data_IF_818975968588
#
_entry.id   IF_818975968588
#
_cell.length_a   1.000
_cell.length_b   1.000
_cell.length_c   1.000
_cell.angle_alpha   90.00
_cell.angle_beta   90.00
_cell.angle_gamma   90.00
#
_symmetry.space_group_name_H-M   'P 1'
#
loop_
_entity.id
_entity.type
_entity.pdbx_description
1 polymer ?
#
# COMPACT_ATOMS: atom_id res chain seq x y z
N UNK A 1 -34.14 -0.85 6.50
CA UNK A 1 -33.92 -2.41 6.95
C UNK A 1 -32.70 -2.14 7.94
N UNK A 2 -32.70 -1.79 8.64
CA UNK A 2 -31.69 -1.63 9.44
C UNK A 2 -30.76 -3.18 10.08
N UNK A 3 -30.26 -3.13 9.37
CA UNK A 3 -28.62 -4.30 9.35
C UNK A 3 -27.87 -3.95 10.27
N UNK A 4 -27.14 -4.67 10.93
CA UNK A 4 -26.46 -4.60 12.16
C UNK A 4 -25.20 -4.01 11.17
N UNK A 5 -24.02 -3.21 11.79
CA UNK A 5 -23.09 -2.66 11.26
C UNK A 5 -22.28 -2.80 12.25
N UNK A 6 -20.62 -2.20 11.37
CA UNK A 6 -19.80 -2.38 12.55
C UNK A 6 -19.06 -1.09 12.21
N UNK A 7 -18.64 -0.52 13.53
CA UNK A 7 -17.41 0.97 13.09
C UNK A 7 -16.26 0.97 12.88
N UNK A 8 -15.92 1.44 11.78
CA UNK A 8 -15.23 1.62 11.22
C UNK A 8 -13.60 2.79 12.24
N UNK A 9 -12.41 2.17 13.04
CA UNK A 9 -11.78 2.50 13.22
C UNK A 9 -10.67 3.49 12.62
N UNK A 10 -9.72 3.98 13.49
CA UNK A 10 -8.40 4.59 12.71
C UNK A 10 -7.34 3.42 12.52
N UNK A 11 -6.63 3.31 11.48
CA UNK A 11 -5.78 2.49 11.24
C UNK A 11 -4.21 3.70 11.48
N UNK A 12 -4.37 4.35 11.44
CA UNK A 12 -3.02 5.13 11.43
C UNK A 12 -2.96 5.75 13.27
N UNK A 13 -3.45 5.17 14.18
CA UNK A 13 -3.39 5.40 15.16
C UNK A 13 -3.20 4.03 16.24
N UNK A 14 -3.67 2.88 15.36
CA UNK A 14 -2.57 1.60 15.79
C UNK A 14 -1.61 1.28 15.94
N UNK A 15 -1.22 0.44 16.87
CA UNK A 15 0.40 0.07 17.25
C UNK A 15 0.54 -1.01 17.47
N UNK A 16 1.74 -1.74 17.51
CA UNK A 16 2.34 -2.74 17.78
C UNK A 16 1.96 -3.36 19.01
N UNK A 17 1.58 -4.75 19.32
CA UNK A 17 1.02 -5.05 20.83
C UNK A 17 -0.39 -5.13 20.95
N UNK A 18 -0.93 -3.99 20.20
CA UNK A 18 -2.33 -3.88 20.46
C UNK A 18 -3.34 -5.53 19.95
N UNK A 19 -3.98 -5.42 20.57
CA UNK A 19 -4.86 -6.84 20.49
C UNK A 19 -5.65 -6.92 18.65
N UNK A 20 -5.43 -7.76 18.32
CA UNK A 20 -6.18 -8.25 16.74
C UNK A 20 -7.29 -9.44 17.13
N UNK A 21 -8.64 -8.85 16.09
CA UNK A 21 -9.67 -10.17 16.16
C UNK A 21 -9.88 -10.13 14.81
N UNK A 22 -9.38 -10.98 13.77
CA UNK A 22 -9.70 -11.47 12.24
C UNK A 22 -11.31 -12.25 12.60
N UNK A 23 -11.81 -12.37 11.63
CA UNK A 23 -14.00 -12.91 11.60
C UNK A 23 -13.90 -13.34 9.66
N UNK A 24 -14.35 -14.55 9.92
CA UNK A 24 -14.57 -14.84 8.63
C UNK A 24 -15.08 -16.20 8.99
N UNK A 25 -14.75 -16.78 7.64
CA UNK A 25 -15.50 -18.42 7.52
C UNK A 25 -14.44 -19.18 6.38
N UNK A 26 -13.14 -19.93 7.69
CA UNK A 26 -12.59 -20.26 7.86
C UNK A 26 -12.82 -21.33 6.77
N UNK A 27 -11.66 -21.84 5.74
CA UNK A 27 -12.43 -23.07 4.88
C UNK A 27 -13.41 -23.08 4.01
N UNK A 28 -14.26 -21.91 3.88
CA UNK A 28 -15.39 -21.92 3.18
C UNK A 28 -16.49 -22.65 3.76
N UNK A 29 -16.45 -23.56 5.27
CA UNK A 29 -17.29 -24.37 5.74
C UNK A 29 -17.22 -24.06 7.13
N UNK A 30 -16.36 -23.27 7.61
CA UNK A 30 -16.33 -22.82 9.27
C UNK A 30 -16.95 -21.50 8.85
N UNK A 31 -18.31 -21.25 9.43
CA UNK A 31 -18.80 -19.46 9.45
C UNK A 31 -18.76 -19.24 10.90
N UNK A 32 -18.58 -17.71 11.06
CA UNK A 32 -18.45 -17.22 12.43
C UNK A 32 -17.39 -17.99 13.16
N UNK A 33 -15.97 -18.09 11.79
CA UNK A 33 -14.41 -18.21 12.75
C UNK A 33 -14.30 -17.28 13.06
N UNK A 34 -13.80 -16.75 14.02
CA UNK A 34 -12.97 -15.97 15.16
C UNK A 34 -11.32 -16.53 15.68
N UNK A 35 -10.58 -15.84 15.07
CA UNK A 35 -8.79 -15.36 15.52
C UNK A 35 -8.28 -14.80 15.85
N UNK A 36 -7.34 -14.28 17.32
CA UNK A 36 -6.96 -13.61 17.78
C UNK A 36 -5.48 -13.37 18.02
N UNK A 37 -4.98 -12.38 17.83
CA UNK A 37 -3.48 -12.05 18.03
C UNK A 37 -3.48 -10.96 18.33
N UNK A 38 -2.19 -10.24 17.74
CA UNK A 38 -1.92 -8.92 18.30
C UNK A 38 -1.52 -8.05 16.71
N UNK A 39 -1.37 -6.82 16.92
CA UNK A 39 -1.33 -5.97 15.78
C UNK A 39 0.91 -6.42 16.00
N UNK A 40 1.35 -7.31 14.57
CA UNK A 40 3.15 -7.34 15.11
C UNK A 40 3.70 -6.08 14.13
N UNK A 41 3.25 -5.54 13.36
CA UNK A 41 3.86 -4.58 12.49
C UNK A 41 2.55 -3.92 11.80
N UNK A 42 3.03 -2.70 11.38
CA UNK A 42 2.42 -1.83 10.63
C UNK A 42 3.51 -0.58 9.31
N UNK A 43 3.17 -0.80 8.52
CA UNK A 43 3.45 -0.10 7.45
C UNK A 43 4.20 -1.04 6.44
N UNK A 44 4.34 -2.25 6.60
CA UNK A 44 4.85 -3.03 6.12
C UNK A 44 4.49 -3.35 4.38
N UNK A 45 5.49 -3.23 3.68
CA UNK A 45 5.41 -3.54 2.26
C UNK A 45 5.42 -5.53 1.93
N UNK A 46 4.58 -5.97 1.42
CA UNK A 46 4.69 -7.12 1.26
C UNK A 46 4.43 -7.30 -0.47
N UNK A 47 4.66 -8.42 -1.30
CA UNK A 47 4.25 -9.40 -2.30
C UNK A 47 3.25 -10.23 -2.15
N UNK A 48 2.35 -9.61 -2.73
CA UNK A 48 1.02 -10.26 -2.74
C UNK A 48 1.29 -11.40 -3.62
N UNK A 49 0.93 -12.60 -3.67
CA UNK A 49 0.88 -13.39 -5.22
C UNK A 49 -0.41 -14.21 -4.69
N UNK A 50 -1.44 -14.41 -6.19
CA UNK A 50 -2.81 -14.50 -6.37
C UNK A 50 -2.26 -15.97 -6.95
N UNK A 51 -2.71 -17.21 -6.24
CA UNK A 51 -1.73 -18.50 -6.66
C UNK A 51 -2.81 -18.38 -8.49
N UNK A 52 -3.97 -17.67 -8.74
CA UNK A 52 -5.04 -18.23 -10.09
C UNK A 52 -4.60 -16.87 -11.19
N UNK A 53 -3.72 -15.45 -10.53
CA UNK A 53 -3.75 -14.61 -11.45
C UNK A 53 -2.29 -14.27 -11.71
N UNK A 54 -1.13 -15.10 -11.96
CA UNK A 54 -0.13 -14.93 -12.16
C UNK A 54 0.69 -13.87 -11.88
N UNK A 55 0.27 -12.81 -10.95
CA UNK A 55 0.88 -11.32 -11.34
C UNK A 55 1.22 -11.13 -9.20
N UNK A 56 2.29 -10.89 -9.17
CA UNK A 56 2.63 -10.51 -7.77
C UNK A 56 2.12 -9.33 -7.57
N UNK A 57 1.18 -9.25 -7.11
CA UNK A 57 0.65 -7.60 -6.75
C UNK A 57 1.49 -7.15 -5.23
N UNK A 58 2.21 -6.30 -5.28
CA UNK A 58 2.96 -5.14 -4.06
C UNK A 58 1.66 -4.42 -3.91
N UNK A 59 1.86 -5.14 -2.05
CA UNK A 59 0.76 -4.39 -1.07
C UNK A 59 1.98 -3.33 -0.29
N UNK A 60 2.18 -2.11 -0.29
CA UNK A 60 2.73 -1.32 0.56
C UNK A 60 1.42 -0.73 1.44
N UNK A 61 2.47 -0.49 2.93
CA UNK A 61 1.49 0.36 4.21
C UNK A 61 0.51 -1.23 4.77
N UNK A 62 0.65 -2.47 4.19
CA UNK A 62 -0.08 -3.12 5.72
C UNK A 62 0.11 -3.28 7.21
N UNK A 63 -1.27 -3.91 7.92
CA UNK A 63 -1.07 -4.07 8.66
C UNK A 63 -0.50 -5.54 8.99
N UNK A 64 0.36 -6.08 9.59
CA UNK A 64 1.08 -7.33 10.08
C UNK A 64 0.36 -8.03 11.39
N UNK A 65 -0.21 -9.19 11.41
CA UNK A 65 -0.69 -9.90 12.22
C UNK A 65 -0.45 -11.23 12.97
N UNK A 66 -0.23 -11.64 14.30
CA UNK A 66 -0.16 -13.10 14.15
C UNK A 66 -1.65 -13.58 14.48
N UNK A 67 -2.66 -12.97 14.49
CA UNK A 67 -3.95 -13.76 14.68
C UNK A 67 -4.36 -14.36 13.35
N UNK A 68 -4.65 -15.92 13.20
CA UNK A 68 -4.55 -16.45 12.25
C UNK A 68 -5.04 -16.49 10.89
N UNK A 69 -4.79 -16.15 9.86
CA UNK A 69 -5.55 -15.44 8.65
C UNK A 69 -5.32 -16.81 7.66
N UNK A 70 -6.27 -17.00 7.19
CA UNK A 70 -6.33 -18.34 6.64
C UNK A 70 -7.56 -17.91 5.07
N UNK A 71 -7.33 -19.15 4.33
CA UNK A 71 -8.43 -19.01 3.24
C UNK A 71 -9.56 -19.35 3.53
N UNK A 72 -10.91 -18.17 3.55
CA UNK A 72 -11.79 -17.95 3.92
C UNK A 72 -12.10 -16.54 5.10
N UNK A 73 -11.31 -16.32 5.59
CA UNK A 73 -11.48 -14.96 6.42
C UNK A 73 -10.54 -13.66 5.54
N UNK A 74 -10.01 -14.26 4.68
CA UNK A 74 -10.13 -12.97 3.63
C UNK A 74 -10.82 -11.99 3.11
N UNK A 75 -10.33 -11.28 3.35
CA UNK A 75 -11.85 -10.44 2.75
C UNK A 75 -12.68 -9.81 3.76
N UNK A 76 -12.78 -10.25 4.83
CA UNK A 76 -13.00 -10.15 6.45
C UNK A 76 -12.65 -9.15 7.31
N UNK A 77 -13.15 -8.09 8.46
CA UNK A 77 -12.94 -7.57 9.35
C UNK A 77 -11.48 -8.14 10.00
N UNK A 78 -10.68 -7.41 10.25
CA UNK A 78 -9.75 -7.17 11.75
C UNK A 78 -9.49 -6.07 12.18
N UNK A 79 -10.58 -6.42 13.46
CA UNK A 79 -10.88 -5.40 14.49
C UNK A 79 -10.18 -5.24 15.63
N UNK A 80 -10.12 -4.14 16.39
CA UNK A 80 -9.31 -3.73 17.88
C UNK A 80 -10.51 -4.48 19.23
N UNK A 81 -9.93 -4.40 20.08
CA UNK A 81 -10.23 -4.68 21.48
C UNK A 81 -11.59 -4.05 21.95
N UNK A 82 -12.06 -2.91 20.88
CA UNK A 82 -13.13 -1.76 20.88
C UNK A 82 -13.98 -2.68 20.42
N UNK A 83 -14.01 -3.66 19.29
CA UNK A 83 -14.70 -3.61 17.97
C UNK A 83 -14.91 -2.99 17.18
N UNK A 84 -13.98 -2.07 16.70
CA UNK A 84 -13.63 -1.83 15.57
C UNK A 84 -12.52 -1.99 14.53
N UNK A 85 -13.45 -1.80 13.46
CA UNK A 85 -12.66 -2.43 12.44
C UNK A 85 -11.26 -1.40 11.66
N UNK A 86 -10.16 -2.01 12.32
CA UNK A 86 -8.53 -0.93 12.03
C UNK A 86 -8.19 -1.88 10.52
N UNK A 87 -8.56 -3.10 9.86
CA UNK A 87 -8.05 -3.59 8.91
C UNK A 87 -9.18 -4.51 8.07
N UNK A 88 -9.17 -4.76 6.89
CA UNK A 88 -9.78 -5.69 5.95
C UNK A 88 -8.42 -6.79 5.89
N UNK A 89 -8.55 -8.65 6.39
CA UNK A 89 -7.76 -9.31 5.90
C UNK A 89 -7.64 -9.58 4.84
N UNK A 90 -6.53 -9.74 3.75
CA UNK A 90 -5.99 -9.79 2.30
C UNK A 90 -5.10 -11.12 2.23
N UNK A 91 -4.35 -11.35 3.09
CA UNK A 91 -3.05 -12.60 2.68
C UNK A 91 -2.70 -13.19 3.99
N UNK A 92 -1.65 -14.04 3.23
CA UNK A 92 -0.86 -14.77 4.58
C UNK A 92 1.20 -14.70 3.76
N UNK A 93 1.62 -14.61 4.65
CA UNK A 93 3.04 -15.09 4.01
C UNK A 93 3.36 -16.83 3.90
N UNK A 94 3.77 -17.05 2.72
CA UNK A 94 3.83 -18.39 1.89
C UNK A 94 5.18 -18.69 2.93
N UNK A 95 5.93 -17.67 3.22
CA UNK A 95 7.51 -18.18 4.05
C UNK A 95 7.35 -18.00 5.26
N UNK A 96 6.67 -17.97 6.24
CA UNK A 96 6.49 -18.19 7.52
C UNK A 96 4.92 -18.39 8.19
N UNK A 97 4.92 -19.29 9.22
CA UNK A 97 4.18 -19.20 10.09
C UNK A 97 3.35 -18.31 11.27
N UNK A 98 2.17 -17.99 10.98
CA UNK A 98 1.49 -16.71 11.70
C UNK A 98 2.07 -15.12 11.74
N UNK A 99 1.98 -15.34 10.23
CA UNK A 99 2.23 -14.00 9.77
C UNK A 99 1.25 -13.98 8.72
N UNK A 100 0.23 -12.93 8.93
CA UNK A 100 -1.04 -12.46 8.63
C UNK A 100 -0.78 -10.59 8.05
N UNK A 101 -1.61 -10.59 6.93
CA UNK A 101 -1.48 -9.11 6.53
C UNK A 101 -3.07 -8.36 6.14
N UNK A 102 -3.24 -7.75 6.96
CA UNK A 102 -4.87 -6.92 6.35
C UNK A 102 -4.57 -5.37 5.67
N UNK A 103 -5.28 -5.17 5.24
CA UNK A 103 -5.39 -3.58 4.31
C UNK A 103 -5.64 -2.48 5.49
N UNK A 104 -5.08 -1.26 5.95
CA UNK A 104 -5.86 -0.41 6.78
C UNK A 104 -7.07 -0.20 6.18
N UNK A 105 -7.90 0.33 7.20
CA UNK A 105 -9.00 1.03 7.08
C UNK A 105 -9.21 1.52 6.44
N UNK A 106 -8.43 2.75 6.69
CA UNK A 106 -7.78 4.24 6.22
C UNK A 106 -8.30 4.03 5.10
N UNK A 107 -7.41 3.40 4.10
CA UNK A 107 -7.18 3.03 2.55
C UNK A 107 -8.78 2.54 2.50
N UNK A 108 -9.43 2.02 2.99
CA UNK A 108 -11.05 1.78 2.46
C UNK A 108 -12.01 2.89 2.65
N UNK A 109 -11.63 4.12 3.24
CA UNK A 109 -12.28 5.22 3.94
C UNK A 109 -12.24 5.74 2.75
N UNK A 110 -11.21 5.67 2.35
CA UNK A 110 -10.42 6.44 1.78
C UNK A 110 -11.01 6.59 0.17
N UNK A 111 -11.47 4.97 0.00
CA UNK A 111 -11.94 4.29 -1.23
C UNK A 111 -13.52 4.87 -1.71
N UNK A 112 -14.00 4.45 -0.25
CA UNK A 112 -15.46 5.00 -0.37
C UNK A 112 -15.61 6.41 -0.38
N UNK A 113 -15.12 7.51 0.24
CA UNK A 113 -15.12 8.80 -0.03
C UNK A 113 -14.69 9.05 -1.25
N UNK A 114 -13.88 8.64 -1.67
CA UNK A 114 -13.73 8.61 -3.52
C UNK A 114 -15.03 8.31 -4.33
N UNK A 115 -15.58 7.13 -4.27
CA UNK A 115 -16.56 6.65 -4.62
C UNK A 115 -17.89 7.94 -4.70
N UNK A 116 -18.07 8.08 -3.59
CA UNK A 116 -18.88 8.24 -3.22
C UNK A 116 -19.59 10.13 -3.61
N UNK A 117 -18.03 10.53 -3.52
CA UNK A 117 -17.93 12.12 -4.16
C UNK A 117 -17.88 11.66 -5.97
N UNK A 118 -17.63 10.50 -6.66
CA UNK A 118 -16.81 10.68 -7.96
C UNK A 118 -18.32 9.90 -8.72
N UNK A 119 -18.42 8.53 -7.89
CA UNK A 119 -19.63 7.41 -8.48
C UNK A 119 -18.01 6.59 -9.31
N UNK A 120 -16.67 6.55 -8.63
CA UNK A 120 -16.19 5.71 -9.51
C UNK A 120 -14.84 5.40 -8.34
N UNK A 121 -14.17 4.14 -8.43
CA UNK A 121 -13.27 4.44 -7.77
C UNK A 121 -11.30 4.65 -8.32
N UNK A 122 -11.68 5.82 -8.08
CA UNK A 122 -10.76 6.62 -8.79
C UNK A 122 -8.66 6.59 -8.24
N UNK A 123 -7.94 5.46 -8.32
CA UNK A 123 -6.67 5.68 -7.66
C UNK A 123 -5.47 6.35 -8.52
N UNK A 124 -5.07 7.10 -7.64
CA UNK A 124 -3.86 8.03 -8.68
C UNK A 124 -2.44 7.25 -8.86
N UNK A 125 -2.63 7.31 -10.03
CA UNK A 125 -1.91 6.43 -10.77
C UNK A 125 -0.08 7.21 -11.73
N UNK A 126 1.06 6.66 -11.47
CA UNK A 126 2.05 7.29 -11.61
C UNK A 126 2.57 6.69 -13.19
N UNK A 127 2.17 5.37 -12.84
CA UNK A 127 3.13 4.05 -13.97
C UNK A 127 4.18 4.10 -14.35
N UNK A 128 5.08 3.56 -12.79
CA UNK A 128 6.41 3.12 -12.74
C UNK A 128 5.74 1.56 -11.94
N UNK A 129 7.23 0.87 -11.99
CA UNK A 129 7.67 -0.13 -11.17
C UNK A 129 8.50 -0.11 -10.56
N UNK A 130 9.20 0.24 -8.75
CA UNK A 130 10.56 0.92 -8.21
C UNK A 130 10.90 -0.01 -7.36
N UNK A 131 12.19 0.52 -7.08
CA UNK A 131 12.69 -0.55 -5.57
C UNK A 131 13.01 0.95 -4.99
N UNK A 132 12.74 0.90 -3.33
CA UNK A 132 13.33 1.64 -2.53
C UNK A 132 14.67 1.47 -2.81
N UNK A 133 15.55 2.46 -2.63
CA UNK A 133 16.88 2.57 -2.44
C UNK A 133 17.41 2.79 -0.84
N UNK A 134 17.67 2.81 -0.21
CA UNK A 134 18.04 3.43 1.17
C UNK A 134 19.48 4.22 1.52
N UNK A 135 18.98 4.79 2.30
CA UNK A 135 20.49 5.62 2.30
C UNK A 135 21.61 5.02 3.03
N UNK A 136 22.26 5.39 1.82
CA UNK A 136 23.92 4.28 2.01
C UNK A 136 25.25 5.11 2.79
N UNK A 137 25.83 4.26 3.58
CA UNK A 137 26.91 5.00 4.28
C UNK A 137 27.81 5.86 3.21
N UNK A 138 28.12 6.61 3.83
CA UNK A 138 29.26 7.84 3.40
C UNK A 138 30.47 6.77 2.55
N UNK A 139 30.40 7.25 1.37
CA UNK A 139 31.67 6.51 0.78
C UNK A 139 31.49 5.02 -0.20
N UNK A 140 30.29 4.45 -0.23
CA UNK A 140 30.03 3.72 -0.96
C UNK A 140 28.63 3.69 -2.10
N UNK A 141 29.45 4.24 -2.86
CA UNK A 141 28.54 4.65 -4.27
C UNK A 141 27.89 5.92 -3.69
N UNK A 142 28.24 7.23 -4.96
CA UNK A 142 27.10 8.37 -4.94
C UNK A 142 25.88 8.09 -5.46
N UNK A 143 25.14 6.92 -4.85
CA UNK A 143 23.85 6.76 -5.32
C UNK A 143 23.08 7.39 -4.54
N UNK A 144 22.08 8.46 -4.63
CA UNK A 144 20.96 9.15 -3.84
C UNK A 144 20.10 8.28 -3.45
N UNK A 145 19.32 8.42 -1.82
CA UNK A 145 18.17 7.70 -1.58
C UNK A 145 17.07 8.09 -2.00
N UNK A 146 15.90 7.16 -2.68
CA UNK A 146 14.72 7.54 -3.29
C UNK A 146 14.25 6.25 -4.19
N UNK A 147 13.36 6.41 -5.18
CA UNK A 147 12.54 5.25 -5.59
C UNK A 147 13.68 5.27 -7.21
N UNK A 148 14.12 3.96 -6.85
CA UNK A 148 14.94 3.67 -8.20
C UNK A 148 13.90 3.28 -8.88
N UNK A 149 13.72 3.56 -10.60
CA UNK A 149 12.58 3.00 -11.18
C UNK A 149 13.15 2.12 -12.14
N UNK A 150 13.00 0.56 -12.19
CA UNK A 150 13.06 -0.77 -12.63
C UNK A 150 11.58 -0.89 -14.01
N UNK A 151 10.97 -0.21 -13.89
CA UNK A 151 10.39 -0.26 -15.35
C UNK A 151 9.40 0.62 -15.17
N UNK A 152 9.30 1.47 -16.54
CA UNK A 152 8.12 2.55 -16.89
C UNK A 152 7.36 1.88 -17.56
N UNK A 153 5.90 2.09 -17.30
CA UNK A 153 4.56 1.54 -17.66
C UNK A 153 3.86 2.15 -19.02
N UNK A 154 4.04 1.62 -20.08
CA UNK A 154 3.71 2.14 -21.77
C UNK A 154 2.04 3.05 -21.58
N UNK A 155 2.21 4.34 -22.33
CA UNK A 155 1.40 5.05 -22.45
C UNK A 155 0.60 5.74 -20.65
N UNK A 156 1.58 5.75 -19.66
CA UNK A 156 1.52 6.35 -18.33
C UNK A 156 1.79 7.80 -18.11
N UNK A 157 1.71 8.02 -17.37
CA UNK A 157 1.96 9.68 -16.85
C UNK A 157 2.93 9.61 -16.72
N UNK A 158 3.85 8.44 -16.07
CA UNK A 158 5.22 8.48 -15.99
C UNK A 158 6.54 8.61 -17.67
N UNK A 159 5.85 7.86 -18.30
CA UNK A 159 6.39 8.09 -19.85
C UNK A 159 6.14 9.24 -20.22
N UNK A 160 5.18 9.87 -19.93
CA UNK A 160 4.52 10.99 -21.23
C UNK A 160 4.80 12.17 -20.26
N UNK A 161 5.92 11.89 -19.37
CA UNK A 161 6.47 13.02 -18.13
C UNK A 161 7.85 12.81 -18.76
N UNK A 162 8.45 11.57 -19.53
CA UNK A 162 9.36 11.55 -19.85
C UNK A 162 10.56 10.78 -18.50
N UNK A 163 9.81 10.29 -17.56
CA UNK A 163 10.46 9.30 -16.68
C UNK A 163 10.89 7.96 -17.22
N UNK A 164 12.26 7.40 -16.93
CA UNK A 164 13.03 6.49 -18.02
C UNK A 164 13.47 5.20 -16.33
N UNK A 165 13.51 3.94 -17.01
CA UNK A 165 14.15 3.42 -16.78
C UNK A 165 15.57 3.79 -16.13
N UNK A 166 15.81 3.17 -14.84
CA UNK A 166 16.91 3.42 -13.95
C UNK A 166 17.31 4.98 -13.62
N UNK A 167 16.21 5.65 -13.48
CA UNK A 167 15.80 7.16 -13.05
C UNK A 167 15.73 6.68 -11.17
N UNK A 168 16.47 8.15 -10.57
CA UNK A 168 15.77 7.88 -8.99
C UNK A 168 15.16 9.08 -8.42
N UNK A 169 13.95 8.87 -8.11
CA UNK A 169 13.33 9.91 -7.98
C UNK A 169 13.50 10.22 -6.30
N UNK A 170 14.13 11.02 -6.06
CA UNK A 170 14.60 11.68 -4.49
C UNK A 170 13.40 12.32 -4.05
N UNK A 171 12.29 13.23 -4.64
CA UNK A 171 11.71 13.96 -4.16
C UNK A 171 10.38 14.30 -4.63
N UNK A 172 9.46 14.19 -3.68
CA UNK A 172 8.19 13.98 -4.10
C UNK A 172 7.55 15.55 -3.85
N UNK A 173 7.36 16.48 -4.53
CA UNK A 173 6.87 17.95 -4.22
C UNK A 173 7.76 18.63 -3.48
N UNK A 174 9.09 18.50 -3.50
CA UNK A 174 9.99 19.15 -2.39
C UNK A 174 10.56 17.94 -1.45
N UNK A 175 9.33 17.04 -1.11
CA UNK A 175 9.72 16.17 0.62
C UNK A 175 10.49 15.15 -0.30
N UNK A 176 11.36 14.70 0.76
CA UNK A 176 12.59 13.66 0.67
C UNK A 176 11.95 12.08 0.01
N UNK A 177 12.10 11.42 -0.10
CA UNK A 177 11.58 9.58 -0.46
C UNK A 177 12.64 9.12 0.49
N UNK A 178 12.10 8.30 1.27
CA UNK A 178 12.69 7.69 2.00
C UNK A 178 12.23 6.33 2.19
N UNK A 179 12.86 5.12 3.40
CA UNK A 179 12.18 3.90 3.59
C UNK A 179 10.32 3.83 4.25
N UNK A 180 10.53 4.64 5.00
CA UNK A 180 9.23 5.16 5.59
C UNK A 180 8.22 6.21 5.05
N UNK A 181 8.91 6.69 4.04
CA UNK A 181 8.41 7.96 2.88
C UNK A 181 8.53 7.85 1.74
N UNK A 182 7.84 6.43 1.12
CA UNK A 182 7.73 6.12 -0.45
C UNK A 182 7.01 6.97 -1.03
N UNK A 183 7.32 6.35 -2.29
CA UNK A 183 6.84 7.12 -3.24
C UNK A 183 5.42 6.34 -3.38
N UNK A 184 4.61 5.27 -3.72
CA UNK A 184 3.42 4.65 -3.09
C UNK A 184 3.10 5.77 -2.56
N UNK A 185 2.91 6.12 -0.98
CA UNK A 185 2.49 6.50 -0.07
C UNK A 185 2.48 8.09 -0.26
N UNK A 186 3.43 8.76 -1.05
CA UNK A 186 2.78 9.71 -1.45
C UNK A 186 2.20 10.54 -2.69
N UNK A 187 1.93 9.26 -3.20
CA UNK A 187 1.10 9.18 -4.71
C UNK A 187 -0.19 8.56 -3.82
N UNK A 188 -0.63 8.12 -2.90
CA UNK A 188 -2.10 7.55 -2.14
C UNK A 188 -2.41 8.47 -1.53
N UNK A 189 -1.72 9.36 -1.66
CA UNK A 189 -2.03 10.91 -0.76
C UNK A 189 -2.80 12.24 -1.90
N UNK A 190 -2.53 12.47 -2.98
CA UNK A 190 -3.43 12.58 -4.60
C UNK A 190 -4.62 12.16 -4.74
N UNK A 191 -4.94 12.88 -5.99
CA UNK A 191 -6.24 12.64 -6.86
C UNK A 191 -6.18 12.64 -8.21
N UNK A 192 -6.60 12.03 -8.60
CA UNK A 192 -6.48 11.43 -10.19
C UNK A 192 -6.49 12.93 -10.90
N UNK A 193 -5.68 13.52 -11.70
CA UNK A 193 -5.92 14.90 -12.34
C UNK A 193 -4.24 15.63 -11.77
N UNK A 194 -4.69 15.46 -10.43
CA UNK A 194 -3.77 16.48 -9.66
C UNK A 194 -2.24 16.16 -10.40
N UNK A 195 -1.46 17.65 -10.71
CA UNK A 195 0.90 17.79 -10.51
C UNK A 195 0.86 17.88 -9.58
N UNK A 196 2.14 17.27 -9.73
CA UNK A 196 3.23 17.31 -8.81
C UNK A 196 4.37 16.88 -9.25
N UNK A 197 5.75 17.66 -8.93
CA UNK A 197 7.26 17.80 -9.11
C UNK A 197 7.89 16.95 -8.74
N UNK A 198 8.68 15.51 -9.10
CA UNK A 198 9.73 15.09 -8.99
C UNK A 198 10.61 15.54 -9.04
N UNK A 199 11.60 15.30 -8.17
CA UNK A 199 13.13 15.18 -8.27
C UNK A 199 13.51 13.92 -8.48
N UNK A 200 14.09 14.02 -9.94
CA UNK A 200 14.51 12.77 -10.34
C UNK A 200 16.38 13.03 -10.63
N UNK A 201 16.84 12.23 -10.04
CA UNK A 201 18.66 12.16 -10.41
C UNK A 201 18.96 11.26 -11.56
N UNK A 202 19.55 11.25 -12.88
CA UNK A 202 19.87 10.84 -13.50
C UNK A 202 20.98 11.14 -14.24
N UNK A 203 21.84 10.61 -15.08
CA UNK A 203 23.01 10.95 -15.37
C UNK A 203 24.10 11.79 -14.15
N UNK A 204 24.23 11.75 -13.18
CA UNK A 204 24.86 12.13 -11.71
C UNK A 204 24.12 13.67 -11.49
N UNK A 205 22.69 13.82 -12.06
CA UNK A 205 22.16 15.02 -12.67
C UNK A 205 21.05 14.96 -11.47
N UNK A 206 20.66 15.99 -10.97
CA UNK A 206 18.89 16.73 -10.46
C UNK A 206 18.56 16.79 -11.25
N UNK A 207 17.28 16.56 -12.04
CA UNK A 207 15.89 16.85 -12.91
C UNK A 207 14.91 17.51 -12.17
N UNK A 208 14.30 18.48 -12.34
CA UNK A 208 12.64 18.09 -11.66
C UNK A 208 11.73 18.04 -13.41
N UNK A 209 10.64 17.33 -13.12
CA UNK A 209 9.99 16.52 -13.97
C UNK A 209 8.87 17.06 -12.91
N UNK A 210 7.97 17.46 -14.02
CA UNK A 210 6.44 17.48 -13.67
C UNK A 210 5.75 16.66 -14.63
N UNK A 211 5.16 16.19 -13.32
CA UNK A 211 3.45 14.89 -13.79
C UNK A 211 2.44 15.21 -13.24
N UNK A 212 1.31 14.65 -14.30
CA UNK A 212 0.49 14.95 -13.76
C UNK A 212 -0.36 13.41 -13.76
N UNK A 213 -1.17 12.84 -12.26
CA UNK A 213 -1.31 11.64 -12.20
C UNK A 213 -2.91 11.26 -13.10
N UNK A 214 -2.68 9.96 -13.61
CA UNK A 214 -3.42 9.24 -14.41
C UNK A 214 -4.35 8.90 -13.14
N UNK A 215 -5.55 7.50 -14.17
CA UNK A 215 -6.01 6.73 -13.50
C UNK A 215 -5.96 5.71 -13.56
N UNK A 216 -5.53 4.48 -12.52
CA UNK A 216 -4.91 3.37 -12.85
C UNK A 216 -6.31 2.55 -13.29
N UNK A 217 -6.27 2.14 -14.34
CA UNK A 217 -7.62 1.56 -15.36
C UNK A 217 -8.20 2.28 -16.41
N UNK A 218 -7.35 3.37 -16.79
CA UNK A 218 -7.44 3.77 -18.19
C UNK A 218 -6.52 3.29 -19.16
#
# INVERSE_FOLDING_TARGET
IGLPTVEMGDSDKIKVGQMAIAIGTALGEFRHTVTTGVISGVGRGIEAGSPFEGSAERLDNVIQTDAAINPGNSGGPLLNSSGQVVGVNIAVSSEGQNIGFALPINVVKDALDNFNATGQFNRPFLGVKYQMIPKQPAGLNDIPEGAYIREVVKDSPAEKAGIQTEDIITKFDGAKLTDTSDLAKAISKKKVGDTMILTVWRDEKEKEIKVTLGNQGE
#
